data_IF_838553710288
#
_entry.id   IF_838553710288
#
_cell.length_a   1.000
_cell.length_b   1.000
_cell.length_c   1.000
_cell.angle_alpha   90.00
_cell.angle_beta   90.00
_cell.angle_gamma   90.00
#
_symmetry.space_group_name_H-M   'P 1'
#
loop_
_entity.id
_entity.type
_entity.pdbx_description
1 polymer ?
#
# COMPACT_ATOMS: atom_id res chain seq x y z
N UNK A 1 -30.61 -90.27 -37.47
CA UNK A 1 -30.70 -88.57 -36.83
C UNK A 1 -30.07 -88.06 -37.22
N UNK A 2 -30.41 -86.77 -37.22
CA UNK A 2 -29.68 -85.72 -37.79
C UNK A 2 -29.20 -85.22 -36.54
N UNK A 3 -27.78 -85.29 -36.38
CA UNK A 3 -26.95 -84.29 -35.24
C UNK A 3 -26.99 -83.04 -35.36
N UNK A 4 -27.51 -82.31 -34.17
CA UNK A 4 -27.67 -80.84 -34.05
C UNK A 4 -26.10 -80.47 -34.70
N UNK A 5 -26.05 -79.52 -35.33
CA UNK A 5 -25.06 -78.37 -35.61
C UNK A 5 -24.70 -78.24 -34.32
N UNK A 6 -23.48 -77.63 -33.70
CA UNK A 6 -22.84 -77.34 -32.74
C UNK A 6 -22.76 -75.86 -32.90
N UNK A 7 -23.46 -75.01 -31.81
CA UNK A 7 -23.53 -73.63 -31.53
C UNK A 7 -22.46 -72.89 -30.56
N UNK A 8 -21.41 -72.59 -30.89
CA UNK A 8 -20.85 -71.94 -30.00
C UNK A 8 -21.61 -70.57 -28.76
N UNK A 9 -20.85 -69.75 -28.02
CA UNK A 9 -21.65 -69.03 -27.17
C UNK A 9 -20.03 -68.16 -27.69
N UNK A 10 -20.32 -66.72 -27.40
CA UNK A 10 -18.89 -65.53 -26.82
C UNK A 10 -18.89 -65.93 -25.59
N UNK A 11 -17.77 -65.51 -24.75
CA UNK A 11 -17.53 -65.36 -23.65
C UNK A 11 -17.18 -64.05 -23.35
N UNK A 12 -18.39 -62.92 -23.18
CA UNK A 12 -17.96 -61.61 -23.07
C UNK A 12 -17.72 -61.28 -21.60
N UNK A 13 -17.51 -60.50 -21.25
CA UNK A 13 -17.53 -59.70 -20.10
C UNK A 13 -17.89 -58.80 -20.10
N UNK A 14 -18.64 -57.77 -18.42
CA UNK A 14 -19.45 -57.01 -18.31
C UNK A 14 -18.92 -55.37 -17.96
N UNK A 15 -19.33 -54.84 -18.90
CA UNK A 15 -19.10 -53.65 -19.11
C UNK A 15 -19.47 -52.42 -18.62
N UNK A 16 -20.48 -53.01 -17.50
CA UNK A 16 -21.35 -51.87 -16.66
C UNK A 16 -20.55 -51.25 -15.45
N UNK A 17 -19.64 -51.84 -15.25
CA UNK A 17 -18.56 -51.44 -13.91
C UNK A 17 -17.38 -50.08 -14.71
N UNK A 18 -16.88 -50.15 -15.63
CA UNK A 18 -16.13 -49.64 -16.87
C UNK A 18 -17.34 -48.26 -17.12
N UNK A 19 -18.19 -48.64 -17.57
CA UNK A 19 -19.11 -47.57 -18.30
C UNK A 19 -19.39 -46.34 -16.93
N UNK A 20 -19.69 -47.28 -15.74
CA UNK A 20 -19.80 -46.68 -14.03
C UNK A 20 -18.84 -45.11 -14.00
N UNK A 21 -17.50 -46.22 -14.18
CA UNK A 21 -15.95 -45.64 -13.30
C UNK A 21 -15.67 -44.37 -14.61
N UNK A 22 -16.81 -44.30 -15.55
CA UNK A 22 -16.06 -43.38 -16.83
C UNK A 22 -17.08 -42.03 -16.14
N UNK A 23 -18.01 -42.28 -16.38
CA UNK A 23 -19.16 -41.23 -15.94
C UNK A 23 -19.03 -40.60 -14.45
N UNK A 24 -18.63 -41.13 -13.40
CA UNK A 24 -17.77 -40.77 -12.27
C UNK A 24 -16.59 -40.21 -12.12
N UNK A 25 -15.58 -40.32 -13.14
CA UNK A 25 -14.47 -39.60 -13.54
C UNK A 25 -14.57 -38.38 -14.09
N UNK A 26 -15.82 -38.56 -15.10
CA UNK A 26 -16.33 -37.45 -16.04
C UNK A 26 -16.59 -36.26 -14.81
N UNK A 27 -17.92 -36.78 -14.21
CA UNK A 27 -18.65 -35.95 -12.93
C UNK A 27 -17.29 -35.30 -12.01
N UNK A 28 -16.51 -35.89 -11.63
CA UNK A 28 -15.34 -34.99 -10.62
C UNK A 28 -14.16 -34.17 -11.21
N UNK A 29 -14.20 -34.78 -12.70
CA UNK A 29 -13.17 -33.57 -13.46
C UNK A 29 -14.57 -32.63 -13.62
N UNK A 30 -15.46 -32.47 -14.24
CA UNK A 30 -16.41 -31.25 -13.79
C UNK A 30 -16.88 -30.56 -12.43
N UNK A 31 -17.08 -31.12 -11.87
CA UNK A 31 -16.82 -30.34 -10.51
C UNK A 31 -15.81 -29.96 -9.73
N UNK A 32 -14.91 -29.43 -10.44
CA UNK A 32 -13.56 -29.10 -10.22
C UNK A 32 -13.89 -27.76 -10.86
N UNK A 33 -14.44 -27.40 -11.82
CA UNK A 33 -14.64 -26.38 -12.21
C UNK A 33 -13.81 -25.53 -13.23
N UNK A 34 -13.48 -24.46 -12.87
CA UNK A 34 -12.80 -23.03 -13.16
C UNK A 34 -11.78 -22.58 -12.39
N UNK A 35 -10.60 -22.25 -12.46
CA UNK A 35 -10.02 -21.60 -11.04
C UNK A 35 -10.81 -20.04 -10.59
N UNK A 36 -11.07 -20.72 -9.47
CA UNK A 36 -12.02 -19.34 -8.43
C UNK A 36 -10.58 -19.05 -7.35
N UNK A 37 -9.73 -18.33 -7.16
CA UNK A 37 -9.12 -17.32 -6.02
C UNK A 37 -9.93 -17.52 -4.67
N UNK A 38 -9.70 -17.81 -3.68
CA UNK A 38 -10.20 -17.26 -2.39
C UNK A 38 -9.42 -16.69 -1.23
N UNK A 39 -10.10 -15.62 -1.40
CA UNK A 39 -9.54 -14.16 -0.91
C UNK A 39 -9.67 -14.71 0.59
N UNK A 40 -9.80 -15.78 1.10
CA UNK A 40 -10.08 -16.42 2.46
C UNK A 40 -9.06 -15.57 3.56
N UNK A 41 -7.97 -15.41 3.42
CA UNK A 41 -6.67 -14.74 4.66
C UNK A 41 -6.83 -12.65 4.37
N UNK A 42 -7.70 -12.52 3.09
CA UNK A 42 -7.70 -10.87 2.85
C UNK A 42 -6.61 -10.75 2.23
N UNK A 43 -5.23 -11.34 1.71
CA UNK A 43 -4.57 -10.38 1.20
C UNK A 43 -4.23 -9.96 0.15
N UNK A 44 -5.84 -10.33 -0.62
CA UNK A 44 -5.77 -9.30 -2.27
C UNK A 44 -6.55 -7.73 -1.77
N UNK A 45 -7.47 -7.69 -0.64
CA UNK A 45 -8.09 -6.46 -0.24
C UNK A 45 -7.07 -5.72 0.48
N UNK A 46 -5.97 -6.33 1.07
CA UNK A 46 -5.08 -5.62 2.05
C UNK A 46 -3.73 -4.99 0.97
N UNK A 47 -3.78 -5.78 0.14
CA UNK A 47 -2.58 -5.44 -0.87
C UNK A 47 -3.02 -4.21 -2.03
N UNK A 48 -4.69 -4.03 -1.85
CA UNK A 48 -5.05 -2.99 -2.77
C UNK A 48 -5.27 -1.58 -2.14
N UNK A 49 -6.14 -1.89 -0.55
CA UNK A 49 -5.79 -0.67 -0.16
C UNK A 49 -4.45 -0.28 0.16
N UNK A 50 -3.34 -0.91 0.84
CA UNK A 50 -1.95 -0.28 1.07
C UNK A 50 -1.55 0.11 -0.34
N UNK A 51 -1.76 -0.51 -1.55
CA UNK A 51 -1.66 0.63 -2.81
C UNK A 51 -2.11 1.91 -2.58
N UNK A 52 -3.79 1.74 -2.63
CA UNK A 52 -4.19 3.14 -2.51
C UNK A 52 -4.04 4.03 -1.40
N UNK A 53 -3.06 3.84 -0.41
CA UNK A 53 -2.47 4.53 0.93
C UNK A 53 -1.44 5.37 0.10
N UNK A 54 -0.61 4.29 -0.49
CA UNK A 54 0.73 4.22 -1.21
C UNK A 54 0.91 5.17 -2.33
N UNK A 55 -0.33 5.05 -2.98
CA UNK A 55 -0.61 6.05 -4.46
C UNK A 55 -0.84 7.39 -3.65
N UNK A 56 -1.73 7.03 -3.23
CA UNK A 56 -2.34 8.99 -2.60
C UNK A 56 -1.37 9.81 -2.01
N UNK A 57 -0.26 8.94 -0.69
CA UNK A 57 1.26 9.74 -0.59
C UNK A 57 1.77 10.16 -1.36
N UNK A 58 2.16 9.26 -2.67
CA UNK A 58 2.96 8.98 -3.81
C UNK A 58 2.49 9.98 -5.18
N UNK A 59 1.03 10.66 -5.12
CA UNK A 59 0.95 10.84 -6.14
C UNK A 59 -0.72 11.49 -6.31
N UNK A 60 -1.37 11.25 -5.24
CA UNK A 60 -2.74 11.89 -4.79
C UNK A 60 -2.95 12.93 -3.89
N UNK A 61 -4.48 12.70 -3.38
CA UNK A 61 -4.75 14.03 -2.35
C UNK A 61 -3.30 14.51 -1.36
N UNK A 62 -2.59 13.13 -0.67
CA UNK A 62 -1.62 13.14 0.14
C UNK A 62 -0.41 13.97 -0.50
N UNK A 63 0.04 14.01 -1.83
CA UNK A 63 0.94 14.37 -1.65
C UNK A 63 0.53 15.69 -2.58
N UNK A 64 -0.13 15.86 -2.72
CA UNK A 64 -0.96 17.52 -2.53
C UNK A 64 -0.87 18.00 -1.46
N UNK A 65 -1.49 18.10 -0.40
CA UNK A 65 -2.17 18.67 0.81
C UNK A 65 0.05 18.68 1.61
N UNK A 66 1.12 17.65 1.24
CA UNK A 66 1.91 18.16 1.91
C UNK A 66 2.75 18.95 1.07
N UNK A 67 2.52 19.12 -0.32
CA UNK A 67 3.31 20.15 -1.28
C UNK A 67 3.11 21.72 -0.71
N UNK A 68 1.29 21.46 -0.40
CA UNK A 68 1.12 22.60 -0.25
C UNK A 68 1.25 23.52 1.47
N UNK A 69 1.25 22.28 1.90
CA UNK A 69 2.05 22.44 3.60
C UNK A 69 3.57 23.03 3.49
N UNK A 70 4.17 22.35 2.51
CA UNK A 70 5.53 22.81 2.81
C UNK A 70 5.53 24.09 1.95
N UNK A 71 5.00 24.11 0.83
CA UNK A 71 5.25 25.11 0.32
C UNK A 71 4.56 27.11 0.95
N UNK A 72 3.65 27.01 2.10
CA UNK A 72 3.05 27.38 3.32
C UNK A 72 4.70 27.81 4.04
N UNK A 73 4.74 26.31 4.82
CA UNK A 73 6.30 26.37 5.90
C UNK A 73 7.23 27.23 4.91
N UNK A 74 7.62 27.07 3.74
CA UNK A 74 8.87 27.80 2.96
C UNK A 74 8.55 29.38 2.77
N UNK A 75 7.04 29.97 2.29
CA UNK A 75 6.95 31.12 2.63
C UNK A 75 7.42 31.99 3.81
N UNK A 76 6.61 30.97 4.98
CA UNK A 76 6.86 31.67 6.40
C UNK A 76 8.33 32.15 6.74
N UNK A 77 9.20 30.96 6.35
CA UNK A 77 10.46 30.65 6.22
C UNK A 77 11.24 31.93 5.53
N UNK A 78 10.88 32.23 4.90
CA UNK A 78 11.08 33.26 3.56
C UNK A 78 11.08 34.79 4.63
N UNK A 79 9.57 34.43 4.98
CA UNK A 79 9.21 35.68 5.10
C UNK A 79 9.96 36.85 6.55
N UNK A 80 10.15 35.24 7.52
CA UNK A 80 11.11 35.76 8.76
C UNK A 80 12.78 35.55 8.34
N UNK A 81 13.09 35.02 7.29
CA UNK A 81 14.54 34.95 6.71
C UNK A 81 14.85 37.38 6.67
N UNK A 82 13.89 37.80 5.60
CA UNK A 82 13.44 38.81 5.13
C UNK A 82 13.49 40.00 6.08
N UNK A 83 12.67 39.29 7.46
CA UNK A 83 12.49 40.41 8.07
C UNK A 83 14.08 40.44 9.21
N UNK A 84 14.53 39.12 9.39
CA UNK A 84 16.17 39.38 9.98
C UNK A 84 17.29 39.88 8.83
N UNK A 85 17.08 39.87 7.90
CA UNK A 85 17.80 40.33 6.94
C UNK A 85 17.85 42.06 7.04
N UNK A 86 16.47 42.75 7.22
CA UNK A 86 16.13 44.24 7.08
C UNK A 86 15.77 44.71 8.52
N UNK A 87 16.01 44.13 9.91
CA UNK A 87 15.80 44.63 10.57
C UNK A 87 16.17 46.05 11.19
N UNK A 88 17.16 46.14 10.48
CA UNK A 88 18.13 47.18 10.62
C UNK A 88 19.00 47.41 12.29
N UNK A 89 20.20 48.13 11.60
CA UNK A 89 21.21 48.18 12.94
C UNK A 89 19.91 49.08 13.95
N UNK A 90 20.76 49.38 15.35
CA UNK A 90 20.02 49.97 16.57
C UNK A 90 20.23 51.22 16.77
N UNK A 91 19.32 52.22 16.81
CA UNK A 91 19.79 53.96 16.52
C UNK A 91 18.57 54.14 18.16
N UNK A 92 18.90 55.24 18.47
CA UNK A 92 18.47 55.82 19.77
C UNK A 92 18.30 57.20 19.65
N UNK A 93 17.20 58.20 19.02
CA UNK A 93 17.01 59.15 19.73
C UNK A 93 16.21 59.54 20.58
N UNK A 94 17.00 60.38 21.47
CA UNK A 94 16.50 60.73 23.47
C UNK A 94 15.51 61.54 22.74
N UNK A 95 16.06 62.85 22.21
CA UNK A 95 14.96 63.98 21.88
C UNK A 95 13.43 63.58 21.23
N UNK A 96 13.43 62.40 20.16
CA UNK A 96 11.88 62.17 20.20
C UNK A 96 11.44 60.89 20.94
N UNK A 97 11.94 60.40 21.90
CA UNK A 97 12.01 59.76 23.12
C UNK A 97 10.78 60.34 23.96
N UNK A 98 9.39 60.36 24.44
CA UNK A 98 8.01 61.11 24.60
C UNK A 98 8.69 60.73 26.00
N UNK A 99 9.33 60.04 26.85
CA UNK A 99 9.25 59.49 28.26
C UNK A 99 10.66 60.37 28.45
N UNK A 100 12.15 60.76 27.81
CA UNK A 100 13.39 61.23 27.79
C UNK A 100 12.37 62.78 28.18
N UNK A 101 11.49 63.24 26.50
CA UNK A 101 11.13 64.40 27.33
C UNK A 101 10.01 64.93 28.78
N UNK A 102 9.28 64.02 28.81
CA UNK A 102 8.93 64.01 30.30
C UNK A 102 9.89 64.38 31.14
N UNK A 103 10.71 63.58 31.75
CA UNK A 103 12.11 63.54 32.42
C UNK A 103 12.74 65.08 32.28
N UNK A 104 13.31 65.34 31.29
CA UNK A 104 13.84 66.51 30.97
C UNK A 104 12.72 67.78 31.85
N UNK A 105 11.65 67.59 30.99
CA UNK A 105 11.11 68.54 31.66
C UNK A 105 10.87 69.12 33.08
N UNK A 106 10.74 67.89 33.90
CA UNK A 106 10.62 67.63 35.53
C UNK A 106 11.94 67.89 36.07
N UNK A 107 13.28 67.41 34.97
CA UNK A 107 14.84 68.05 35.78
C UNK A 107 14.71 69.43 35.34
N UNK A 108 14.59 69.85 34.61
CA UNK A 108 14.60 71.12 34.36
C UNK A 108 13.93 72.14 35.16
N UNK A 109 12.46 71.72 36.03
CA UNK A 109 11.75 72.36 36.35
C UNK A 109 12.12 72.20 38.09
N UNK A 110 12.62 70.81 38.72
CA UNK A 110 13.30 70.55 39.87
C UNK A 110 14.91 71.55 40.08
N UNK A 111 15.77 71.68 38.69
CA UNK A 111 17.03 72.07 39.14
C UNK A 111 16.83 73.73 38.78
N UNK A 112 15.40 74.68 38.11
CA UNK A 112 15.37 75.81 38.99
C UNK A 112 15.00 75.91 39.95
N UNK A 113 14.05 74.95 40.68
CA UNK A 113 13.64 75.15 41.96
C UNK A 113 14.76 75.02 43.36
N UNK A 114 16.07 73.95 42.68
CA UNK A 114 16.88 73.97 43.67
C UNK A 114 17.77 75.01 43.46
N UNK A 115 18.31 75.86 42.30
CA UNK A 115 18.95 77.04 42.10
C UNK A 115 18.09 78.35 43.00
N UNK A 116 17.33 78.08 43.12
CA UNK A 116 16.39 79.71 43.58
C UNK A 116 16.44 78.98 45.36
N UNK A 117 16.28 78.15 45.58
CA UNK A 117 16.34 78.02 47.29
C UNK A 117 17.31 78.12 47.56
N UNK A 118 18.51 77.79 47.04
CA UNK A 118 19.57 77.88 47.66
C UNK A 118 20.16 79.39 47.17
N UNK A 119 19.65 79.92 46.04
CA UNK A 119 19.82 81.55 46.51
C UNK A 119 18.62 82.65 47.61
N UNK A 120 17.68 82.29 47.87
CA UNK A 120 17.21 82.53 48.81
C UNK A 120 17.54 81.92 50.11
N UNK A 121 18.07 81.08 50.61
CA UNK A 121 18.54 80.15 52.05
C UNK A 121 20.50 81.81 51.72
N UNK A 122 20.70 81.64 50.92
CA UNK A 122 21.89 82.77 50.67
C UNK A 122 21.61 83.92 50.77
N UNK A 123 20.34 84.46 49.95
CA UNK A 123 20.17 85.82 50.38
C UNK A 123 19.44 86.53 52.38
N UNK A 124 19.35 85.22 52.46
CA UNK A 124 18.35 85.25 54.00
C UNK A 124 19.61 85.60 55.11
N UNK A 125 20.54 84.12 54.74
CA UNK A 125 21.70 84.63 55.42
C UNK A 125 22.93 85.59 55.40
N UNK A 126 23.01 86.23 54.49
CA UNK A 126 23.78 87.27 53.98
C UNK A 126 22.87 88.60 54.24
N UNK A 127 21.91 89.03 54.85
CA UNK A 127 21.41 90.02 54.68
C UNK A 127 20.50 90.84 53.54
N UNK A 128 20.40 90.48 52.09
CA UNK A 128 20.18 90.88 50.82
C UNK A 128 21.63 91.16 50.13
N UNK A 129 22.97 90.75 50.31
CA UNK A 129 24.06 91.18 49.72
C UNK A 129 24.28 89.75 48.80
N UNK A 130 23.83 90.18 47.57
CA UNK A 130 24.35 88.83 45.84
C UNK A 130 25.89 88.60 46.41
N UNK A 131 25.93 87.39 46.95
CA UNK A 131 27.59 87.15 47.03
C UNK A 131 27.60 86.08 45.55
N UNK A 132 28.83 85.82 45.53
CA UNK A 132 29.44 85.19 44.28
C UNK A 132 29.62 83.91 44.75
N UNK A 133 29.66 83.59 45.86
CA UNK A 133 29.38 82.22 46.65
C UNK A 133 27.95 81.37 46.73
N UNK A 134 27.12 82.53 46.82
CA UNK A 134 25.97 82.34 46.87
C UNK A 134 25.07 81.82 45.39
N UNK A 135 26.01 82.05 44.05
CA UNK A 135 25.70 81.96 43.04
C UNK A 135 26.26 80.56 42.32
N UNK A 136 27.28 80.35 43.30
CA UNK A 136 28.64 78.95 42.88
C UNK A 136 27.64 78.27 43.61
N UNK A 137 26.94 78.22 44.77
CA UNK A 137 26.45 77.18 45.10
C UNK A 137 25.21 76.77 44.77
N UNK A 138 24.47 77.50 44.70
CA UNK A 138 23.18 77.38 43.49
C UNK A 138 23.31 76.98 41.69
N UNK A 139 24.32 77.13 41.27
CA UNK A 139 25.03 76.53 40.09
C UNK A 139 25.14 74.91 40.32
N UNK A 140 25.78 74.95 41.37
CA UNK A 140 26.66 73.20 41.99
C UNK A 140 25.10 72.73 42.32
N UNK A 141 23.73 73.24 43.35
CA UNK A 141 23.09 72.36 42.84
C UNK A 141 22.31 72.57 41.69
N UNK A 142 21.82 73.20 41.02
CA UNK A 142 20.97 72.80 39.64
C UNK A 142 22.10 72.11 38.70
N UNK A 143 23.52 71.87 38.88
CA UNK A 143 24.16 70.41 38.37
C UNK A 143 23.86 69.21 38.47
N UNK A 144 23.84 69.30 39.97
CA UNK A 144 23.78 68.42 40.78
C UNK A 144 22.13 67.56 40.21
N UNK A 145 21.29 68.56 40.11
CA UNK A 145 19.88 67.65 39.75
C UNK A 145 19.62 67.53 38.03
N UNK A 146 20.71 68.29 37.33
CA UNK A 146 20.97 68.00 36.00
C UNK A 146 21.58 66.50 35.91
N UNK A 147 22.62 66.16 36.79
CA UNK A 147 23.13 64.73 36.48
C UNK A 147 21.95 63.70 36.15
N UNK A 148 21.06 63.44 36.88
CA UNK A 148 19.89 62.71 36.79
C UNK A 148 18.78 62.78 35.71
N UNK A 149 19.45 63.62 35.09
CA UNK A 149 18.56 63.54 33.45
C UNK A 149 19.52 62.53 32.56
N UNK A 150 20.40 63.26 32.84
CA UNK A 150 21.75 62.34 32.33
C UNK A 150 21.91 60.85 32.39
N UNK A 151 21.62 60.54 33.23
CA UNK A 151 21.06 59.00 33.99
C UNK A 151 20.15 58.57 33.28
N UNK A 152 18.68 59.02 33.31
CA UNK A 152 17.77 59.15 32.73
C UNK A 152 17.84 58.87 31.15
N UNK A 153 18.68 59.61 30.51
CA UNK A 153 18.75 59.08 28.94
C UNK A 153 19.73 57.98 28.67
N UNK A 154 20.71 58.03 29.83
CA UNK A 154 21.44 56.20 29.67
C UNK A 154 20.50 55.47 29.79
N UNK A 155 19.83 55.29 30.80
CA UNK A 155 19.10 54.25 30.62
C UNK A 155 17.61 53.58 29.75
N UNK A 156 17.18 54.94 29.37
CA UNK A 156 16.01 54.76 28.27
C UNK A 156 16.81 54.19 27.07
N UNK A 157 17.82 54.68 27.06
CA UNK A 157 18.95 53.93 25.56
C UNK A 157 19.42 52.61 25.88
N UNK A 158 19.35 52.38 27.05
CA UNK A 158 19.88 50.66 27.19
C UNK A 158 18.62 49.71 27.29
N UNK A 159 17.53 50.42 27.88
CA UNK A 159 16.16 49.90 27.60
C UNK A 159 15.60 49.65 25.76
N UNK A 160 16.02 50.60 25.52
CA UNK A 160 15.74 50.56 23.97
C UNK A 160 16.41 49.67 23.94
N UNK A 161 17.63 49.76 23.57
CA UNK A 161 18.47 48.33 22.97
C UNK A 161 18.40 47.16 23.47
N UNK A 162 18.01 46.79 24.92
CA UNK A 162 17.65 45.38 25.23
C UNK A 162 15.77 45.53 24.82
N UNK A 163 14.98 46.32 24.38
CA UNK A 163 14.02 45.79 23.42
C UNK A 163 14.40 45.21 22.26
N UNK A 164 15.03 46.03 21.28
CA UNK A 164 15.52 45.88 19.75
C UNK A 164 16.48 44.62 19.73
N UNK A 165 17.24 44.37 20.92
CA UNK A 165 17.55 42.85 20.85
C UNK A 165 16.40 41.68 20.73
N UNK A 166 15.84 42.13 21.68
CA UNK A 166 14.38 40.91 22.36
C UNK A 166 13.73 40.64 21.34
N UNK A 167 13.41 41.88 20.32
CA UNK A 167 12.35 42.03 18.94
C UNK A 167 13.38 41.17 17.84
N UNK A 168 14.48 41.58 17.92
CA UNK A 168 15.24 39.94 16.77
C UNK A 168 15.14 39.18 17.19
N UNK A 169 15.82 38.91 18.56
CA UNK A 169 15.86 37.22 19.00
C UNK A 169 14.94 36.52 18.69
N UNK A 170 13.27 37.40 19.19
CA UNK A 170 12.20 36.58 18.78
C UNK A 170 11.75 36.24 17.41
N UNK A 171 12.16 37.05 15.99
CA UNK A 171 12.29 36.87 14.82
C UNK A 171 13.31 35.48 14.82
N UNK A 172 14.30 35.45 14.92
CA UNK A 172 15.49 34.38 14.87
C UNK A 172 14.48 33.21 15.44
N UNK A 173 14.15 33.18 16.53
CA UNK A 173 13.73 32.49 17.38
C UNK A 173 12.58 31.18 16.61
N UNK A 174 11.39 32.22 15.85
CA UNK A 174 10.35 31.71 15.18
C UNK A 174 11.00 31.17 13.90
N UNK A 175 12.34 31.85 13.08
CA UNK A 175 12.68 31.59 12.16
C UNK A 175 13.20 29.73 11.82
N UNK A 176 13.96 29.49 13.38
CA UNK A 176 14.54 28.38 13.43
C UNK A 176 13.50 27.21 14.25
N UNK A 177 12.31 28.04 14.71
CA UNK A 177 11.12 26.93 15.05
C UNK A 177 10.35 26.65 13.83
N UNK A 178 10.26 27.63 13.10
CA UNK A 178 9.69 26.97 11.46
C UNK A 178 10.48 26.41 10.24
N UNK A 179 11.41 26.68 10.48
CA UNK A 179 12.58 25.57 9.37
C UNK A 179 12.49 24.45 10.08
N UNK A 180 12.58 24.07 11.26
CA UNK A 180 13.11 23.12 12.20
C UNK A 180 11.11 22.02 11.65
N UNK A 181 10.10 22.49 11.83
CA UNK A 181 8.98 22.42 11.68
C UNK A 181 9.36 22.05 10.07
N UNK A 182 9.64 22.23 9.28
CA UNK A 182 9.73 22.15 7.82
C UNK A 182 10.25 20.82 8.03
N UNK A 183 11.20 20.66 8.10
CA UNK A 183 11.95 19.21 8.50
C UNK A 183 11.63 18.39 8.93
N UNK A 184 10.71 18.36 9.71
CA UNK A 184 10.30 17.55 10.52
C UNK A 184 9.14 16.67 10.13
N UNK A 185 8.42 17.41 9.28
CA UNK A 185 6.93 17.47 8.34
C UNK A 185 7.45 16.63 7.40
N UNK A 186 8.54 16.96 6.67
CA UNK A 186 9.47 16.39 5.35
C UNK A 186 9.59 15.06 5.56
N UNK A 187 10.38 14.82 6.72
CA UNK A 187 11.09 13.58 7.42
C UNK A 187 9.83 12.84 7.80
N UNK A 188 8.72 13.11 8.50
CA UNK A 188 7.63 12.70 8.75
C UNK A 188 6.43 11.60 7.31
N UNK A 189 6.67 12.58 6.44
CA UNK A 189 5.99 12.66 5.23
C UNK A 189 6.46 11.35 4.66
N UNK A 190 7.81 11.14 4.61
CA UNK A 190 8.30 10.28 3.43
C UNK A 190 8.94 9.00 4.29
N UNK A 191 8.64 9.13 5.66
CA UNK A 191 8.83 7.53 6.69
C UNK A 191 7.28 7.27 6.44
N UNK A 192 6.54 7.93 6.14
CA UNK A 192 5.01 7.45 6.36
C UNK A 192 4.70 6.86 4.64
N UNK A 193 5.17 7.58 3.53
CA UNK A 193 5.46 7.17 1.43
C UNK A 193 5.94 5.89 2.50
N UNK A 194 7.56 5.63 2.79
CA UNK A 194 8.28 4.48 2.85
C UNK A 194 7.06 3.13 3.63
N UNK A 195 6.59 3.58 5.02
CA UNK A 195 5.73 2.83 5.42
C UNK A 195 4.81 1.81 4.71
N UNK A 196 4.02 3.13 4.09
CA UNK A 196 3.05 2.52 2.82
C UNK A 196 3.38 1.60 1.92
N UNK A 197 4.89 2.15 1.44
CA UNK A 197 5.45 1.11 0.20
C UNK A 197 5.70 -0.25 0.44
N UNK A 198 6.12 -0.32 1.88
CA UNK A 198 6.71 -1.55 2.50
C UNK A 198 5.10 -2.19 2.87
N UNK A 199 4.42 -1.89 3.41
CA UNK A 199 2.99 -2.66 3.66
C UNK A 199 2.28 -2.87 2.45
N UNK A 200 2.16 -2.31 1.52
CA UNK A 200 2.51 -2.78 -0.46
C UNK A 200 2.76 -3.71 -0.43
N UNK A 201 4.45 -4.00 -0.54
CA UNK A 201 4.93 -4.97 -1.07
C UNK A 201 4.82 -6.13 -0.43
N UNK A 202 4.47 -6.30 0.98
CA UNK A 202 4.41 -7.43 1.76
C UNK A 202 3.25 -7.87 1.25
N UNK A 203 1.84 -7.25 1.30
CA UNK A 203 0.86 -7.65 1.20
C UNK A 203 0.59 -8.16 -0.40
N UNK A 204 0.97 -7.80 -1.34
CA UNK A 204 0.95 -8.19 -2.51
C UNK A 204 1.54 -9.29 -2.77
N UNK A 205 2.66 -9.37 -2.44
CA UNK A 205 3.65 -10.48 -2.31
C UNK A 205 2.81 -11.99 -1.58
N UNK A 206 2.54 -11.34 -0.88
CA UNK A 206 1.64 -12.58 0.54
C UNK A 206 0.35 -12.60 -0.79
N UNK A 207 -0.23 -12.04 -0.84
CA UNK A 207 -1.56 -11.97 -2.14
C UNK A 207 -0.90 -12.88 -3.48
N UNK A 208 -0.23 -12.78 -4.14
CA UNK A 208 0.70 -13.58 -4.85
C UNK A 208 1.36 -15.08 -4.64
N UNK A 209 1.52 -15.81 -3.95
CA UNK A 209 2.60 -16.27 -3.26
C UNK A 209 0.98 -17.66 -2.92
N UNK A 210 -0.05 -16.73 -2.32
CA UNK A 210 -0.82 -17.52 -1.98
C UNK A 210 -2.32 -17.73 -3.26
N UNK A 211 -2.29 -16.97 -4.20
CA UNK A 211 -2.79 -16.97 -5.22
C UNK A 211 -2.11 -18.37 -6.32
N UNK A 212 -1.19 -18.28 -6.24
CA UNK A 212 -0.18 -19.31 -6.89
C UNK A 212 -0.20 -20.50 -6.71
N UNK A 213 -0.25 -20.59 -5.24
CA UNK A 213 -0.36 -22.10 -4.55
C UNK A 213 -1.86 -22.63 -4.71
N UNK A 214 -2.42 -21.35 -4.74
CA UNK A 214 -4.26 -21.91 -4.72
C UNK A 214 -4.65 -22.44 -5.83
N UNK A 215 -4.01 -22.20 -7.60
CA UNK A 215 -3.88 -21.73 -8.81
C UNK A 215 -3.02 -23.55 -9.12
N UNK A 216 -2.00 -23.53 -8.31
CA UNK A 216 -1.14 -24.91 -8.15
C UNK A 216 -1.89 -26.46 -7.70
N UNK A 217 -2.48 -25.77 -6.98
CA UNK A 217 -3.83 -26.95 -6.43
C UNK A 217 -4.62 -27.18 -7.02
N UNK A 218 -5.39 -26.35 -7.72
CA UNK A 218 -6.48 -26.50 -8.56
C UNK A 218 -5.92 -27.02 -10.33
N UNK A 219 -4.90 -26.83 -10.28
CA UNK A 219 -4.21 -27.38 -11.78
C UNK A 219 -3.98 -28.70 -11.38
N UNK A 220 -3.06 -29.41 -10.37
CA UNK A 220 -2.64 -30.86 -10.24
C UNK A 220 -4.14 -31.39 -10.09
N UNK A 221 -5.12 -30.90 -9.13
CA UNK A 221 -5.96 -31.53 -9.23
C UNK A 221 -6.91 -31.92 -10.64
N UNK A 222 -7.31 -31.12 -11.10
CA UNK A 222 -7.40 -30.90 -12.53
C UNK A 222 -6.57 -32.28 -13.72
N UNK A 223 -5.60 -32.10 -13.47
CA UNK A 223 -4.72 -33.32 -14.44
C UNK A 223 -5.06 -34.24 -13.17
N UNK A 224 -4.59 -34.89 -12.49
CA UNK A 224 -5.26 -35.82 -12.13
C UNK A 224 -6.77 -36.13 -12.34
N UNK A 225 -7.74 -35.27 -12.22
CA UNK A 225 -8.65 -36.19 -12.42
C UNK A 225 -9.11 -35.86 -13.98
N UNK A 226 -8.88 -35.44 -14.85
CA UNK A 226 -8.19 -35.49 -16.68
C UNK A 226 -7.74 -36.88 -16.61
N UNK A 227 -6.60 -37.26 -16.00
CA UNK A 227 -6.07 -38.22 -16.27
C UNK A 227 -6.42 -39.71 -16.12
N UNK A 228 -7.60 -39.08 -14.67
CA UNK A 228 -8.54 -40.45 -14.17
C UNK A 228 -9.71 -40.91 -15.72
N UNK A 229 -10.40 -39.37 -16.10
CA UNK A 229 -10.81 -39.95 -17.27
C UNK A 229 -10.33 -40.62 -18.77
N UNK A 230 -9.12 -40.12 -18.80
CA UNK A 230 -8.61 -40.98 -20.03
C UNK A 230 -8.02 -42.40 -19.69
N UNK A 231 -7.79 -42.75 -18.57
CA UNK A 231 -8.17 -43.61 -18.25
C UNK A 231 -8.81 -44.62 -18.15
N UNK A 232 -10.35 -44.18 -17.16
CA UNK A 232 -11.43 -45.17 -17.75
C UNK A 232 -11.67 -45.16 -18.62
N UNK A 233 -11.66 -44.49 -19.80
CA UNK A 233 -12.27 -44.29 -20.90
C UNK A 233 -11.53 -45.19 -22.02
N UNK A 234 -10.16 -45.56 -21.35
CA UNK A 234 -9.59 -46.43 -22.03
C UNK A 234 -9.74 -47.70 -22.15
N UNK A 235 -10.10 -48.17 -20.28
CA UNK A 235 -10.81 -49.19 -19.73
C UNK A 235 -12.14 -49.49 -20.81
N UNK A 236 -13.04 -49.03 -21.19
CA UNK A 236 -14.38 -48.43 -21.76
C UNK A 236 -14.15 -49.16 -23.26
N UNK A 237 -13.03 -48.65 -23.74
CA UNK A 237 -12.55 -49.09 -24.65
C UNK A 237 -12.08 -50.57 -24.97
N UNK A 238 -10.95 -50.99 -24.33
CA UNK A 238 -10.74 -52.02 -23.82
C UNK A 238 -11.73 -53.27 -24.43
N UNK A 239 -12.71 -52.80 -22.84
CA UNK A 239 -13.96 -53.91 -22.50
C UNK A 239 -14.69 -54.11 -23.72
N UNK A 240 -14.71 -53.17 -24.93
CA UNK A 240 -15.63 -53.09 -25.55
C UNK A 240 -15.07 -53.44 -26.46
N UNK A 241 -14.01 -53.82 -27.05
CA UNK A 241 -12.95 -54.28 -28.09
C UNK A 241 -12.75 -55.83 -28.00
N UNK A 242 -12.44 -56.25 -26.59
CA UNK A 242 -12.79 -57.52 -26.12
C UNK A 242 -13.73 -58.24 -26.45
N UNK A 243 -14.76 -57.96 -26.52
CA UNK A 243 -16.16 -58.30 -26.10
C UNK A 243 -16.58 -58.41 -27.29
N UNK A 244 -16.18 -57.05 -28.52
CA UNK A 244 -16.13 -57.30 -30.36
C UNK A 244 -15.30 -58.16 -30.70
N UNK A 245 -14.68 -59.00 -30.37
CA UNK A 245 -13.47 -59.58 -31.22
C UNK A 245 -14.12 -61.28 -30.25
N UNK A 246 -14.19 -61.58 -29.19
CA UNK A 246 -14.69 -62.85 -28.90
C UNK A 246 -16.27 -63.22 -29.77
N UNK A 247 -17.03 -62.12 -29.51
CA UNK A 247 -18.09 -62.25 -30.82
C UNK A 247 -18.04 -62.73 -31.93
N UNK A 248 -16.98 -62.01 -32.26
CA UNK A 248 -16.14 -62.35 -33.52
C UNK A 248 -15.89 -63.71 -34.31
N UNK A 249 -14.85 -64.00 -33.29
CA UNK A 249 -14.70 -65.64 -33.65
C UNK A 249 -15.50 -66.11 -32.67
N UNK A 250 -16.51 -65.99 -32.41
CA UNK A 250 -17.81 -67.40 -32.10
C UNK A 250 -18.45 -67.19 -33.55
N UNK A 251 -18.99 -65.88 -33.88
CA UNK A 251 -19.50 -66.08 -34.90
C UNK A 251 -19.20 -66.70 -35.85
N UNK A 252 -18.00 -66.45 -36.19
CA UNK A 252 -16.76 -67.27 -37.33
C UNK A 252 -16.57 -68.81 -37.28
N UNK A 253 -16.44 -69.27 -35.99
CA UNK A 253 -16.72 -71.12 -35.14
C UNK A 253 -18.24 -70.99 -35.90
N UNK A 254 -19.39 -70.79 -35.38
CA UNK A 254 -20.47 -70.80 -35.83
C UNK A 254 -20.92 -71.20 -37.40
N UNK A 255 -20.50 -70.10 -38.32
CA UNK A 255 -20.34 -70.08 -39.54
C UNK A 255 -19.37 -71.51 -40.37
N UNK A 256 -18.59 -71.69 -39.83
CA UNK A 256 -17.64 -73.07 -39.74
C UNK A 256 -18.39 -74.14 -39.80
N UNK A 257 -19.06 -74.09 -38.28
CA UNK A 257 -19.61 -75.32 -38.19
C UNK A 257 -20.82 -75.84 -38.91
N UNK A 258 -21.93 -74.75 -38.84
CA UNK A 258 -22.78 -74.87 -40.41
C UNK A 258 -22.27 -75.30 -41.45
N UNK A 259 -21.04 -74.72 -42.37
CA UNK A 259 -20.50 -75.29 -43.63
C UNK A 259 -20.14 -76.25 -43.29
N UNK A 260 -19.13 -76.87 -41.88
CA UNK A 260 -19.27 -78.31 -42.31
C UNK A 260 -20.05 -79.45 -42.00
N UNK A 261 -21.52 -79.18 -41.57
CA UNK A 261 -22.09 -79.78 -41.71
C UNK A 261 -23.28 -79.83 -42.53
N UNK A 262 -23.52 -78.87 -43.35
CA UNK A 262 -23.68 -78.95 -45.08
C UNK A 262 -23.25 -79.86 -45.68
N UNK A 263 -21.51 -79.81 -45.74
CA UNK A 263 -20.76 -80.51 -46.46
C UNK A 263 -21.11 -81.86 -46.11
N UNK A 264 -21.28 -82.03 -44.74
CA UNK A 264 -21.49 -83.99 -44.35
C UNK A 264 -23.31 -84.23 -44.99
N UNK A 265 -23.61 -83.29 -44.68
CA UNK A 265 -24.97 -83.85 -45.46
C UNK A 265 -25.34 -83.77 -46.93
N UNK A 266 -24.49 -83.22 -47.61
CA UNK A 266 -24.22 -83.41 -49.05
C UNK A 266 -23.66 -84.88 -49.54
N UNK A 267 -22.89 -84.73 -48.65
CA UNK A 267 -21.82 -86.22 -48.54
C UNK A 267 -22.80 -87.28 -48.47
N UNK A 268 -23.38 -87.44 -47.39
CA UNK A 268 -24.58 -88.18 -47.16
C UNK A 268 -25.47 -88.38 -48.15
N UNK A 269 -25.69 -87.31 -48.78
CA UNK A 269 -27.28 -87.31 -49.93
C UNK A 269 -26.33 -87.64 -51.22
N UNK A 270 -24.68 -87.80 -51.21
CA UNK A 270 -24.36 -88.52 -52.67
C UNK A 270 -24.15 -89.83 -52.22
N UNK A 271 -23.73 -90.17 -51.00
CA UNK A 271 -23.34 -91.50 -50.89
C UNK A 271 -24.74 -92.50 -50.90
N UNK A 272 -25.92 -91.87 -50.60
CA UNK A 272 -27.31 -92.68 -50.80
C UNK A 272 -27.93 -92.92 -51.95
N UNK A 273 -27.35 -91.64 -52.82
CA UNK A 273 -27.80 -91.94 -54.24
C UNK A 273 -26.81 -92.34 -54.82
N UNK A 274 -25.19 -93.01 -54.53
CA UNK A 274 -24.94 -93.95 -55.20
C UNK A 274 -24.97 -95.23 -55.14
N UNK A 275 -25.80 -95.66 -53.46
CA UNK A 275 -26.39 -96.69 -52.68
C UNK A 275 -27.25 -97.21 -54.06
N UNK A 276 -28.01 -96.17 -53.70
CA UNK A 276 -29.47 -96.40 -55.08
C UNK A 276 -28.94 -96.74 -56.45
N UNK A 277 -27.81 -95.87 -56.63
CA UNK A 277 -27.83 -96.57 -58.74
C UNK A 277 -27.10 -97.83 -58.65
N UNK A 278 -26.34 -98.18 -57.49
CA UNK A 278 -25.96 -99.64 -57.50
C UNK A 278 -27.05 -100.63 -57.34
N UNK A 279 -27.84 -99.84 -56.46
CA UNK A 279 -28.68 -101.21 -56.08
C UNK A 279 -29.48 -101.45 -57.16
N UNK A 280 -30.05 -99.79 -58.20
CA UNK A 280 -30.83 -100.18 -59.31
C UNK A 280 -29.98 -100.37 -60.67
N UNK A 281 -29.10 -100.98 -60.44
CA UNK A 281 -27.96 -101.76 -61.22
C UNK A 281 -27.99 -103.32 -61.13
N UNK A 282 -27.88 -103.58 -59.88
CA UNK A 282 -27.84 -105.12 -59.62
C UNK A 282 -29.54 -105.56 -60.10
N UNK A 283 -30.42 -104.73 -60.30
CA UNK A 283 -31.76 -105.29 -60.52
C UNK A 283 -32.09 -105.13 -61.82
N UNK A 284 -31.18 -104.77 -62.95
CA UNK A 284 -31.42 -105.19 -64.35
C UNK A 284 -30.81 -106.15 -65.09
N UNK A 285 -30.39 -106.69 -64.41
CA UNK A 285 -29.92 -108.72 -64.93
C UNK A 285 -31.15 -109.28 -65.03
#
# INVERSE_FOLDING_TARGET
>A
MSKKTPKYKAKTIDTSGYNNELTAAQNALTAIGDFNYNDAAGYKERSENAFNDWNDLYSGQGKANFDASQQKLQTTVDDLFDQIMNYGDFSYDQEKDQLFQIYKQQYLSAGAGAMKNQLAAASTNTGGYNNSYAQQSAQQAYNNTMNGLSDKAIELRANALTNWQNEYNQIQDRYNLVNNQKAAEESSYYNKLNAANNAYNVFNTAYKDDYNNQYGLWSDNRNAAQTRVNNAQSQVNWANDYNANEINKTNTLNQQATQADQQLSETRRHNNKMETIAKKKSRGK
#
